data_IF_659118942357
#
_entry.id   IF_659118942357
#
_cell.length_a   1.000
_cell.length_b   1.000
_cell.length_c   1.000
_cell.angle_alpha   90.00
_cell.angle_beta   90.00
_cell.angle_gamma   90.00
#
_symmetry.space_group_name_H-M   'P 1'
#
loop_
_entity.id
_entity.type
_entity.pdbx_description
1 polymer ?
#
# COMPACT_ATOMS: atom_id res chain seq x y z
N UNK A 1 -2.50 18.63 5.89
CA UNK A 1 -2.57 17.59 4.49
C UNK A 1 -2.23 16.17 5.24
N UNK A 2 -2.95 15.41 5.36
CA UNK A 2 -2.34 14.18 5.80
C UNK A 2 -1.53 13.16 4.88
N UNK A 3 -0.55 12.65 4.42
CA UNK A 3 0.05 11.76 3.53
C UNK A 3 0.00 10.61 3.96
N UNK A 4 -0.47 9.63 3.10
CA UNK A 4 -0.21 7.81 3.42
C UNK A 4 0.31 7.55 2.80
N UNK A 5 1.56 6.82 3.27
CA UNK A 5 2.28 5.83 2.44
C UNK A 5 2.01 4.40 2.60
N UNK A 6 1.77 3.91 1.61
CA UNK A 6 1.45 2.30 1.79
C UNK A 6 2.83 1.71 0.75
N UNK A 7 2.98 0.86 1.50
CA UNK A 7 4.01 0.00 1.18
C UNK A 7 4.26 -1.56 0.73
N UNK A 8 3.82 -2.15 -0.17
CA UNK A 8 3.63 -2.96 -0.59
C UNK A 8 4.11 -3.86 -1.75
N UNK A 9 4.10 -5.69 -1.63
CA UNK A 9 4.95 -6.23 -2.55
C UNK A 9 4.41 -6.01 -4.38
N UNK A 10 4.87 -5.95 -5.04
CA UNK A 10 4.98 -5.45 -6.64
C UNK A 10 3.93 -6.51 -7.09
N UNK A 11 2.76 -6.20 -7.48
CA UNK A 11 1.87 -7.07 -8.63
C UNK A 11 0.46 -6.86 -8.18
N UNK A 12 0.03 -5.69 -7.51
CA UNK A 12 -1.14 -5.30 -7.31
C UNK A 12 -1.44 -4.65 -9.00
N UNK A 13 -2.76 -5.20 -9.13
CA UNK A 13 -3.21 -4.01 -10.40
C UNK A 13 -3.54 -2.34 -10.09
N UNK A 14 -3.76 -1.67 -11.28
CA UNK A 14 -4.33 -0.31 -10.98
C UNK A 14 -5.41 -0.37 -10.30
N UNK A 15 -6.21 -1.26 -10.56
CA UNK A 15 -7.82 -1.36 -9.99
C UNK A 15 -7.90 -1.64 -8.58
N UNK A 16 -6.75 -2.25 -8.27
CA UNK A 16 -6.65 -2.38 -7.07
C UNK A 16 -6.11 -1.07 -6.26
N UNK A 17 -5.40 -0.61 -6.44
CA UNK A 17 -4.25 0.53 -6.08
C UNK A 17 -5.79 1.65 -6.09
N UNK A 18 -6.26 1.73 -7.24
CA UNK A 18 -7.16 2.58 -7.35
C UNK A 18 -8.57 2.76 -6.59
N UNK A 19 -9.04 1.73 -6.02
CA UNK A 19 -9.63 1.27 -4.78
C UNK A 19 -9.39 1.24 -3.36
N UNK A 20 -8.35 1.11 -3.39
CA UNK A 20 -7.50 1.19 -1.75
C UNK A 20 -7.17 2.69 -1.44
N UNK A 21 -6.99 3.45 -2.58
CA UNK A 21 -6.89 4.87 -2.44
C UNK A 21 -8.19 5.67 -2.23
N UNK A 22 -9.00 5.22 -2.52
CA UNK A 22 -10.33 5.71 -2.41
C UNK A 22 -11.17 5.28 -0.95
N UNK A 23 -10.75 3.87 -0.55
CA UNK A 23 -11.37 3.28 0.48
C UNK A 23 -10.03 4.47 1.58
N UNK A 24 -8.61 4.30 1.42
CA UNK A 24 -8.35 4.98 2.80
C UNK A 24 -8.21 6.56 2.65
N UNK A 25 -8.60 7.22 1.55
CA UNK A 25 -9.07 8.08 1.72
C UNK A 25 -10.26 8.86 2.13
N UNK A 26 -11.34 7.91 1.73
CA UNK A 26 -12.61 8.28 2.38
C UNK A 26 -13.08 7.89 4.21
N UNK A 27 -11.83 6.97 4.71
CA UNK A 27 -11.66 6.55 6.26
C UNK A 27 -10.71 7.62 6.56
N UNK A 28 -9.72 8.56 5.92
CA UNK A 28 -9.36 9.74 6.51
C UNK A 28 -10.29 10.69 6.73
N UNK A 29 -10.79 11.18 5.72
CA UNK A 29 -11.96 12.30 5.62
C UNK A 29 -12.63 11.77 6.95
N UNK A 30 -13.58 10.71 7.05
CA UNK A 30 -14.38 10.34 8.12
C UNK A 30 -14.03 10.60 9.49
N UNK A 31 -12.47 9.89 9.57
CA UNK A 31 -12.23 10.23 10.60
C UNK A 31 -11.97 11.51 11.51
N UNK A 32 -10.66 12.55 10.21
CA UNK A 32 -9.97 13.41 10.57
C UNK A 32 -10.55 14.20 10.08
N UNK A 33 -12.10 14.71 9.18
CA UNK A 33 -12.35 15.92 9.18
C UNK A 33 -11.43 16.06 7.63
N UNK A 34 -12.16 17.43 6.76
CA UNK A 34 -11.00 17.82 6.01
C UNK A 34 -11.95 17.66 4.55
N UNK A 35 -11.19 17.95 3.82
CA UNK A 35 -11.64 17.34 2.42
C UNK A 35 -10.92 16.48 1.88
N UNK A 36 -11.33 15.48 0.58
CA UNK A 36 -10.88 14.52 0.30
C UNK A 36 -9.46 15.17 -0.59
N UNK A 37 -9.22 16.10 -1.37
CA UNK A 37 -8.32 16.57 -1.82
C UNK A 37 -7.18 17.27 -1.61
N UNK A 38 -6.97 16.98 0.06
CA UNK A 38 -6.57 17.59 0.79
C UNK A 38 -4.96 16.24 1.17
N UNK A 39 -5.29 14.87 0.79
CA UNK A 39 -5.23 13.67 1.88
C UNK A 39 -4.57 13.04 0.06
N UNK A 40 -3.19 12.68 0.37
CA UNK A 40 -2.14 11.98 -0.60
C UNK A 40 -2.07 10.99 -0.07
N UNK A 41 -2.20 9.43 -1.12
CA UNK A 41 -2.07 8.24 -0.62
C UNK A 41 -0.69 8.09 -2.24
N UNK A 42 0.28 7.52 -1.48
CA UNK A 42 1.37 6.79 -1.98
C UNK A 42 1.81 5.98 -2.22
N UNK A 43 1.90 4.61 -3.18
CA UNK A 43 1.92 3.82 -3.15
C UNK A 43 3.50 3.41 -3.67
N UNK A 44 4.27 2.51 -3.18
CA UNK A 44 5.62 2.07 -3.20
C UNK A 44 5.88 0.55 -3.63
N UNK A 45 6.16 0.20 -4.79
CA UNK A 45 5.89 -1.40 -5.18
C UNK A 45 7.64 -1.99 -4.79
N UNK A 46 7.48 -2.84 -4.03
CA UNK A 46 8.49 -3.56 -3.70
C UNK A 46 8.53 -4.61 -3.73
N UNK A 47 9.92 -5.38 -4.67
CA UNK A 47 10.25 -6.50 -5.18
C UNK A 47 10.50 -7.47 -4.18
N UNK A 48 10.22 -8.59 -4.05
CA UNK A 48 10.34 -9.57 -2.92
C UNK A 48 11.86 -9.82 -2.30
N UNK A 49 12.80 -9.52 -3.60
CA UNK A 49 14.45 -9.19 -3.25
C UNK A 49 14.85 -8.31 -2.39
N UNK A 50 13.94 -7.45 -2.32
CA UNK A 50 14.22 -5.82 -1.98
C UNK A 50 13.44 -5.70 -0.66
N UNK A 51 12.68 -6.68 0.04
CA UNK A 51 11.87 -6.56 1.24
C UNK A 51 12.66 -8.06 2.14
N UNK A 52 12.97 -7.90 3.11
CA UNK A 52 13.43 -8.99 4.52
C UNK A 52 13.31 -8.88 5.85
N UNK A 53 12.77 -9.99 5.96
CA UNK A 53 11.82 -9.63 7.33
C UNK A 53 12.95 -11.27 8.01
N UNK A 54 13.49 -10.49 9.65
CA UNK A 54 13.88 -11.80 9.79
C UNK A 54 15.28 -12.16 9.54
N UNK A 55 15.88 -10.87 8.33
CA UNK A 55 17.17 -11.26 7.84
C UNK A 55 17.16 -11.89 6.65
N UNK A 56 16.14 -12.84 6.17
CA UNK A 56 15.55 -13.37 4.89
C UNK A 56 14.62 -12.87 4.05
N UNK A 57 14.99 -12.75 2.72
CA UNK A 57 14.74 -12.10 1.51
C UNK A 57 13.59 -12.84 1.68
N UNK A 58 12.32 -12.02 1.13
CA UNK A 58 11.38 -12.85 0.39
C UNK A 58 11.25 -13.33 -0.81
N UNK A 59 12.03 -13.31 -1.49
CA UNK A 59 12.55 -13.48 -2.67
C UNK A 59 13.06 -15.41 -2.41
N UNK A 60 13.74 -15.43 -0.76
CA UNK A 60 14.19 -16.65 -0.61
C UNK A 60 12.95 -17.52 -0.06
N UNK A 61 12.00 -17.30 -0.13
CA UNK A 61 10.59 -18.04 1.21
C UNK A 61 9.75 -18.25 -0.19
N UNK A 62 9.03 -19.76 0.20
CA UNK A 62 8.15 -20.78 -0.94
C UNK A 62 7.39 -19.35 -1.18
N UNK A 63 6.54 -19.41 -2.03
CA UNK A 63 5.40 -18.62 -2.66
C UNK A 63 4.43 -18.75 -1.64
N UNK A 64 4.16 -17.59 -1.05
CA UNK A 64 2.92 -17.77 -0.41
C UNK A 64 1.33 -17.54 -1.19
N UNK A 65 0.59 -17.94 -0.92
CA UNK A 65 -0.66 -18.09 -1.53
C UNK A 65 -1.13 -16.85 -1.68
N UNK A 66 -2.01 -16.07 -2.73
CA UNK A 66 -2.29 -15.27 -3.27
C UNK A 66 -3.81 -14.83 -2.11
N UNK A 67 -3.89 -13.85 -1.84
CA UNK A 67 -5.35 -13.37 -1.48
C UNK A 67 -6.20 -13.03 -1.87
#
# INVERSE_FOLDING_TARGET
MPTIRVELFAGRTVEQKRALAAALTAATVQTLGGSADGIDVLFFDIERHDWATGGQLWADKPAAPKP
#
